data_IF_415591585852
#
_entry.id   IF_415591585852
#
_cell.length_a   1.000
_cell.length_b   1.000
_cell.length_c   1.000
_cell.angle_alpha   90.00
_cell.angle_beta   90.00
_cell.angle_gamma   90.00
#
_symmetry.space_group_name_H-M   'P 1'
#
loop_
_entity.id
_entity.type
_entity.pdbx_description
1 polymer ?
#
# COMPACT_ATOMS: atom_id res chain seq x y z
N UNK A 1 28.37 -6.43 -2.34
CA UNK A 1 27.43 -6.31 -1.11
C UNK A 1 26.43 -5.96 -1.02
N UNK A 2 25.57 -6.45 0.03
CA UNK A 2 24.03 -5.92 -0.28
C UNK A 2 23.88 -5.01 0.56
N UNK A 3 23.00 -3.69 0.91
CA UNK A 3 22.29 -2.92 1.79
C UNK A 3 20.95 -2.88 1.61
N UNK A 4 20.42 -3.39 2.73
CA UNK A 4 18.90 -3.28 3.12
C UNK A 4 18.79 -2.08 3.82
N UNK A 5 18.23 -1.13 3.04
CA UNK A 5 17.93 0.10 3.94
C UNK A 5 16.43 0.43 4.34
N UNK A 6 16.38 0.41 5.83
CA UNK A 6 14.73 0.30 6.51
C UNK A 6 14.55 1.77 6.38
N UNK A 7 12.75 1.56 5.75
CA UNK A 7 12.17 2.88 5.55
C UNK A 7 10.94 2.44 6.03
N UNK A 8 9.75 3.54 6.14
CA UNK A 8 8.47 3.54 6.80
C UNK A 8 8.05 2.34 8.32
N UNK A 9 7.17 2.30 8.76
CA UNK A 9 6.72 1.87 9.56
C UNK A 9 6.88 0.27 9.63
N UNK A 10 6.46 -0.55 11.12
CA UNK A 10 6.83 -1.73 11.27
C UNK A 10 6.89 -2.91 10.27
N UNK A 11 5.44 -2.66 9.49
CA UNK A 11 5.45 -3.74 8.35
C UNK A 11 6.43 -3.30 7.36
N UNK A 12 6.91 -2.48 6.84
CA UNK A 12 7.74 -2.41 5.97
C UNK A 12 9.06 -3.04 6.08
N UNK A 13 9.39 -2.40 7.54
CA UNK A 13 10.83 -2.96 8.28
C UNK A 13 10.74 -4.83 8.30
N UNK A 14 9.58 -5.26 8.90
CA UNK A 14 9.62 -6.82 8.64
C UNK A 14 9.69 -7.44 7.17
N UNK A 15 8.62 -6.79 6.33
CA UNK A 15 9.53 -6.77 5.13
C UNK A 15 10.59 -7.15 4.39
N UNK A 16 11.48 -6.07 4.98
CA UNK A 16 12.91 -5.76 4.72
C UNK A 16 13.93 -6.87 5.15
N UNK A 17 13.51 -6.80 6.84
CA UNK A 17 14.06 -7.91 7.85
C UNK A 17 14.13 -9.06 7.34
N UNK A 18 12.99 -9.93 6.63
CA UNK A 18 13.04 -11.07 6.24
C UNK A 18 14.17 -11.27 4.75
N UNK A 19 14.38 -10.16 3.77
CA UNK A 19 14.30 -10.12 3.15
C UNK A 19 16.37 -10.31 3.49
N UNK A 20 16.41 -9.39 4.22
CA UNK A 20 17.84 -10.14 4.78
C UNK A 20 18.26 -11.44 5.14
N UNK A 21 17.06 -11.73 6.25
CA UNK A 21 17.57 -13.19 6.51
C UNK A 21 17.36 -14.03 5.57
N UNK A 22 16.48 -13.71 4.08
CA UNK A 22 16.89 -14.75 2.99
C UNK A 22 18.22 -14.92 2.36
N UNK A 23 18.50 -13.04 2.04
CA UNK A 23 20.16 -12.81 1.51
C UNK A 23 20.84 -13.92 2.23
N UNK A 24 21.05 -13.82 3.65
CA UNK A 24 21.69 -14.24 4.25
C UNK A 24 22.04 -16.02 4.01
N UNK A 25 20.86 -16.41 4.16
CA UNK A 25 20.34 -17.85 3.78
C UNK A 25 20.81 -18.12 2.63
N UNK A 26 20.51 -17.25 1.59
CA UNK A 26 22.00 -17.21 0.13
C UNK A 26 23.35 -17.14 -0.10
N UNK A 27 23.80 -17.12 1.58
CA UNK A 27 25.30 -17.00 1.15
C UNK A 27 26.07 -15.48 1.15
N UNK A 28 25.25 -14.18 0.55
CA UNK A 28 25.01 -13.33 0.27
C UNK A 28 25.40 -12.16 1.78
N UNK A 29 26.64 -11.55 1.16
CA UNK A 29 27.04 -10.57 1.70
C UNK A 29 26.47 -9.00 1.76
N UNK A 30 25.21 -9.21 3.46
CA UNK A 30 24.21 -8.40 2.98
C UNK A 30 23.99 -7.47 4.39
N UNK A 31 23.96 -6.20 4.58
CA UNK A 31 24.05 -5.54 6.29
C UNK A 31 22.69 -5.04 5.75
N UNK A 32 22.24 -4.88 7.13
CA UNK A 32 20.11 -4.11 8.02
C UNK A 32 20.96 -2.35 7.79
N UNK A 33 20.82 -1.60 7.17
CA UNK A 33 21.05 -0.43 7.97
C UNK A 33 19.79 0.59 8.20
N UNK A 34 19.97 1.02 9.19
CA UNK A 34 18.36 2.27 9.51
C UNK A 34 19.43 3.76 9.46
N UNK A 35 18.34 4.65 8.61
CA UNK A 35 18.59 5.88 8.30
C UNK A 35 17.97 6.50 9.84
N UNK A 36 18.10 6.86 11.19
CA UNK A 36 17.26 7.22 12.25
C UNK A 36 16.47 8.47 11.50
N UNK A 37 16.76 9.26 11.12
CA UNK A 37 16.75 10.69 11.17
C UNK A 37 15.31 10.52 10.51
N UNK A 38 15.46 9.31 9.12
CA UNK A 38 14.11 9.34 7.99
C UNK A 38 12.87 7.87 8.57
N UNK A 39 12.80 7.59 9.72
CA UNK A 39 12.43 7.10 10.56
C UNK A 39 11.18 7.67 11.57
N UNK A 40 11.26 8.89 11.93
CA UNK A 40 10.86 9.22 13.33
C UNK A 40 9.17 9.45 12.75
N UNK A 41 8.50 9.78 11.83
CA UNK A 41 7.72 9.65 11.68
C UNK A 41 6.78 8.24 11.30
N UNK A 42 7.29 7.28 11.88
CA UNK A 42 6.56 6.09 12.06
C UNK A 42 7.29 5.14 12.74
N UNK A 43 7.36 6.23 14.25
CA UNK A 43 7.94 5.15 15.55
C UNK A 43 9.61 4.63 15.77
N UNK A 44 10.24 5.12 14.68
CA UNK A 44 11.48 4.72 14.47
C UNK A 44 12.15 3.74 14.16
N UNK A 45 12.70 2.85 14.74
CA UNK A 45 13.02 1.19 14.49
C UNK A 45 12.26 0.33 15.43
N UNK A 46 11.60 -0.35 15.21
CA UNK A 46 10.87 -1.28 15.83
C UNK A 46 10.89 -2.32 16.18
N UNK A 47 11.69 -3.19 15.09
CA UNK A 47 12.29 -4.39 14.60
C UNK A 47 12.97 -4.72 16.50
N UNK A 48 14.14 -4.24 16.99
CA UNK A 48 15.01 -3.88 17.90
C UNK A 48 14.00 -4.21 19.23
N UNK A 49 12.84 -3.29 19.15
CA UNK A 49 12.24 -3.20 20.56
C UNK A 49 11.06 -4.43 20.99
N UNK A 50 10.46 -5.18 19.32
CA UNK A 50 9.72 -6.25 19.47
C UNK A 50 9.94 -7.46 18.85
N UNK A 51 11.48 -7.62 18.90
CA UNK A 51 11.84 -9.17 18.17
C UNK A 51 13.42 -9.43 18.73
N UNK A 52 13.65 -9.98 19.21
CA UNK A 52 15.31 -10.57 20.08
C UNK A 52 15.85 -11.32 18.63
N UNK A 53 17.71 -10.44 18.80
CA UNK A 53 18.53 -11.00 17.97
C UNK A 53 18.62 -10.39 16.66
N UNK A 54 17.57 -9.30 16.74
CA UNK A 54 17.78 -8.01 15.39
C UNK A 54 18.69 -7.67 15.89
N UNK A 55 20.04 -7.51 14.85
CA UNK A 55 20.98 -6.24 14.44
C UNK A 55 21.17 -5.81 12.91
N UNK A 56 20.55 -4.43 13.60
CA UNK A 56 21.11 -3.29 12.63
C UNK A 56 21.93 -2.26 12.59
N UNK A 57 22.55 -2.02 11.72
CA UNK A 57 23.84 -0.80 11.93
C UNK A 57 23.04 0.54 11.39
N UNK A 58 23.73 1.47 12.22
CA UNK A 58 23.34 3.02 12.11
C UNK A 58 24.63 3.84 11.38
N UNK A 59 25.32 3.08 10.42
CA UNK A 59 26.95 3.39 10.33
C UNK A 59 27.00 4.43 9.80
N UNK A 60 27.56 5.91 10.49
CA UNK A 60 27.77 6.91 9.67
C UNK A 60 27.97 7.27 8.22
N UNK A 61 29.29 6.18 7.27
CA UNK A 61 29.55 5.82 6.58
C UNK A 61 28.37 5.81 5.40
N UNK A 62 27.80 4.94 6.08
CA UNK A 62 26.58 4.76 5.34
C UNK A 62 25.36 5.75 5.38
N UNK A 63 25.22 6.83 6.48
CA UNK A 63 24.66 8.00 6.52
C UNK A 63 24.85 9.15 5.75
N UNK A 64 25.94 9.15 4.95
CA UNK A 64 26.71 9.93 4.37
C UNK A 64 26.53 9.73 2.84
N UNK A 65 26.65 8.52 2.49
CA UNK A 65 26.38 8.00 1.24
C UNK A 65 24.80 7.96 0.63
N UNK A 66 24.27 7.45 1.75
CA UNK A 66 22.89 7.60 1.52
C UNK A 66 22.37 9.29 1.66
N UNK A 67 22.77 10.01 1.69
CA UNK A 67 22.49 11.56 1.60
C UNK A 67 23.06 12.28 0.24
N UNK A 68 24.29 11.54 -0.20
CA UNK A 68 24.64 11.73 -1.62
C UNK A 68 24.11 10.92 -3.04
N UNK A 69 23.79 10.07 -2.29
CA UNK A 69 23.15 8.81 -3.23
C UNK A 69 22.50 9.71 -4.86
N UNK A 70 21.46 10.30 -4.31
CA UNK A 70 20.50 10.85 -5.06
C UNK A 70 21.03 11.75 -5.99
N UNK A 71 22.04 12.37 -5.46
CA UNK A 71 22.67 13.26 -6.35
C UNK A 71 23.67 12.20 -7.24
N UNK A 72 25.13 11.29 -6.69
CA UNK A 72 25.61 10.49 -8.12
C UNK A 72 24.36 9.67 -8.71
N UNK A 73 23.19 9.42 -8.49
CA UNK A 73 22.05 8.57 -9.59
C UNK A 73 21.84 9.84 -10.68
N UNK A 74 21.79 10.97 -10.62
CA UNK A 74 21.28 12.14 -11.10
C UNK A 74 22.68 12.53 -12.05
N UNK A 75 23.89 12.48 -11.31
CA UNK A 75 25.15 12.78 -12.37
C UNK A 75 25.65 11.44 -13.15
N UNK A 76 25.03 10.02 -12.22
CA UNK A 76 25.41 8.81 -13.66
C UNK A 76 24.27 9.03 -14.50
N UNK A 77 23.10 9.16 -14.43
CA UNK A 77 21.64 9.54 -15.20
C UNK A 77 22.62 10.57 -16.60
N UNK A 78 23.23 11.46 -16.01
CA UNK A 78 23.43 12.37 -17.22
C UNK A 78 24.72 11.99 -17.85
N UNK A 79 25.38 11.40 -17.36
CA UNK A 79 26.49 10.51 -17.67
C UNK A 79 26.00 9.23 -18.96
N UNK A 80 25.29 8.73 -18.24
CA UNK A 80 24.31 7.34 -19.01
C UNK A 80 23.84 8.30 -20.53
N UNK A 81 23.19 9.05 -20.54
CA UNK A 81 22.66 9.99 -21.62
C UNK A 81 24.12 9.94 -22.80
N UNK A 82 25.36 10.15 -21.92
CA UNK A 82 26.25 10.11 -23.03
C UNK A 82 27.38 8.82 -23.25
N UNK A 83 26.52 8.12 -22.88
CA UNK A 83 26.64 6.40 -23.59
C UNK A 83 27.78 5.58 -22.64
N UNK A 84 28.28 6.24 -21.75
CA UNK A 84 29.28 5.77 -20.79
C UNK A 84 28.53 4.21 -20.29
N UNK A 85 28.32 3.01 -20.52
CA UNK A 85 28.29 1.81 -20.17
C UNK A 85 29.01 1.45 -18.97
N UNK A 86 29.53 2.11 -18.42
CA UNK A 86 30.51 1.76 -17.10
C UNK A 86 30.21 2.01 -15.70
N UNK A 87 29.13 3.27 -15.27
CA UNK A 87 28.89 3.50 -14.44
C UNK A 87 28.47 3.04 -13.61
N UNK A 88 27.30 1.57 -13.94
CA UNK A 88 26.48 0.87 -12.94
C UNK A 88 27.26 -0.50 -12.43
N UNK A 89 28.70 -0.35 -12.54
CA UNK A 89 29.68 -0.82 -12.39
C UNK A 89 30.79 -0.42 -10.71
N UNK A 90 30.61 0.89 -11.19
CA UNK A 90 31.35 1.84 -10.06
C UNK A 90 30.71 1.26 -8.83
N UNK A 91 28.98 1.32 -8.32
CA UNK A 91 28.87 1.20 -7.37
C UNK A 91 29.46 0.02 -6.39
N UNK A 92 29.81 0.18 -5.36
CA UNK A 92 30.42 -1.20 -4.39
C UNK A 92 29.54 -1.70 -3.35
N UNK A 93 28.10 -1.14 -3.83
CA UNK A 93 27.09 -1.63 -2.78
C UNK A 93 25.87 -1.48 -3.94
N UNK A 94 25.01 -2.58 -3.75
CA UNK A 94 23.88 -2.96 -4.18
C UNK A 94 22.60 -2.67 -3.09
N UNK A 95 21.98 -1.51 -2.92
CA UNK A 95 21.01 -1.10 -2.10
C UNK A 95 19.77 -1.40 -2.93
N UNK A 96 18.61 -2.21 -1.48
CA UNK A 96 17.71 -2.11 -1.76
C UNK A 96 16.61 -1.56 -0.96
N UNK A 97 15.66 -1.01 -1.69
CA UNK A 97 14.88 -0.22 -0.67
C UNK A 97 12.74 -0.85 -0.97
N UNK A 98 12.27 -0.77 -0.01
CA UNK A 98 11.08 -1.04 -0.16
C UNK A 98 10.31 -0.63 -1.08
N UNK A 99 9.42 -0.19 -2.34
CA UNK A 99 8.84 -1.88 -2.82
C UNK A 99 9.90 -2.39 -3.99
N UNK A 100 10.66 -1.64 -4.26
CA UNK A 100 11.86 -1.96 -5.41
C UNK A 100 12.75 -3.15 -6.04
N UNK A 101 12.45 -4.05 -5.00
CA UNK A 101 12.79 -5.27 -5.52
C UNK A 101 12.70 -6.10 -6.01
N UNK A 102 12.47 -7.23 -6.80
CA UNK A 102 12.50 -7.72 -7.72
C UNK A 102 11.40 -9.05 -7.53
N UNK A 103 11.33 -9.52 -6.86
CA UNK A 103 10.22 -10.29 -6.12
C UNK A 103 10.81 -10.97 -4.67
N UNK A 104 10.18 -11.00 -3.82
CA UNK A 104 10.23 -11.50 -2.87
C UNK A 104 9.23 -12.69 -1.62
N UNK A 105 8.79 -13.32 -2.74
CA UNK A 105 7.89 -14.42 -1.98
C UNK A 105 8.81 -15.58 -1.18
N UNK A 106 8.12 -15.67 -0.26
CA UNK A 106 8.84 -16.78 0.99
C UNK A 106 7.97 -18.05 0.48
N UNK A 107 8.95 -19.38 0.60
CA UNK A 107 8.25 -20.51 0.50
C UNK A 107 7.99 -20.92 1.80
N UNK A 108 7.28 -21.93 2.04
CA UNK A 108 6.91 -22.08 3.46
C UNK A 108 8.23 -22.98 4.43
N UNK A 109 8.89 -23.05 4.10
CA UNK A 109 10.46 -23.57 4.96
C UNK A 109 10.25 -21.98 5.53
N UNK A 110 10.89 -20.73 4.87
CA UNK A 110 11.30 -19.62 4.63
C UNK A 110 10.02 -18.72 6.05
N UNK A 111 8.81 -19.02 5.54
CA UNK A 111 7.89 -18.41 6.43
C UNK A 111 7.45 -19.01 7.27
N UNK A 112 7.98 -20.60 7.93
CA UNK A 112 7.79 -20.92 9.85
C UNK A 112 9.39 -20.37 10.18
N UNK A 113 9.78 -20.19 9.53
CA UNK A 113 11.36 -19.67 10.17
C UNK A 113 11.41 -18.10 10.40
N UNK A 114 10.44 -17.30 9.72
CA UNK A 114 9.81 -15.77 10.02
C UNK A 114 8.64 -15.66 11.09
N UNK A 115 7.66 -16.80 10.66
CA UNK A 115 6.91 -16.70 12.02
C UNK A 115 7.51 -16.86 13.21
N UNK A 116 8.60 -17.05 13.29
CA UNK A 116 9.47 -17.64 14.54
C UNK A 116 9.50 -16.57 15.11
N UNK A 117 11.01 -15.77 14.05
CA UNK A 117 11.41 -15.03 14.42
C UNK A 117 10.46 -13.86 14.78
N UNK A 118 9.25 -13.40 14.10
CA UNK A 118 8.47 -12.06 14.22
C UNK A 118 6.80 -12.88 15.47
N UNK A 119 7.55 -13.51 16.77
CA UNK A 119 7.08 -13.55 17.46
C UNK A 119 6.84 -12.33 18.25
N UNK A 120 5.74 -12.12 18.65
CA UNK A 120 5.58 -10.58 19.40
C UNK A 120 5.12 -11.21 21.13
N UNK A 121 5.59 -9.65 21.71
CA UNK A 121 5.48 -9.86 23.23
C UNK A 121 4.04 -10.33 23.67
N UNK A 122 3.66 -10.97 24.99
CA UNK A 122 3.15 -11.07 25.02
C UNK A 122 1.72 -10.18 25.27
N UNK A 123 0.77 -9.98 25.07
CA UNK A 123 -0.50 -8.63 25.10
C UNK A 123 -0.58 -9.12 27.35
N UNK A 124 -0.29 -7.68 27.40
CA UNK A 124 -0.22 -7.53 29.04
C UNK A 124 -1.26 -6.97 29.31
N UNK A 125 -1.93 -5.75 28.77
CA UNK A 125 -3.16 -5.18 28.82
C UNK A 125 -4.70 -6.07 28.94
N UNK A 126 -5.38 -5.70 30.06
CA UNK A 126 -6.73 -6.02 30.44
C UNK A 126 -7.75 -6.00 28.89
N UNK A 127 -7.47 -4.75 28.43
CA UNK A 127 -8.66 -4.42 27.30
C UNK A 127 -8.21 -5.68 25.64
N UNK A 128 -6.84 -5.76 25.57
CA UNK A 128 -6.38 -6.29 24.40
C UNK A 128 -6.50 -7.98 24.79
N UNK A 129 -6.40 -8.11 25.69
CA UNK A 129 -6.89 -9.57 26.58
C UNK A 129 -7.95 -9.95 26.44
N UNK A 130 -9.28 -9.50 26.75
CA UNK A 130 -10.23 -9.51 26.62
C UNK A 130 -10.85 -9.47 24.93
N UNK A 131 -10.00 -8.37 24.17
CA UNK A 131 -10.30 -8.62 22.51
C UNK A 131 -9.65 -9.89 22.10
N UNK A 132 -8.13 -10.30 22.74
CA UNK A 132 -7.64 -11.91 21.98
C UNK A 132 -8.49 -13.14 22.80
N UNK A 133 -9.46 -12.80 23.87
CA UNK A 133 -9.89 -14.29 24.01
C UNK A 133 -11.17 -13.86 23.35
N UNK A 134 -12.11 -13.16 22.88
CA UNK A 134 -13.25 -13.03 21.97
C UNK A 134 -13.06 -13.39 20.35
N UNK A 135 -11.83 -13.14 20.14
CA UNK A 135 -11.08 -13.48 18.86
C UNK A 135 -10.97 -15.29 18.43
N UNK A 136 -10.23 -15.42 19.77
CA UNK A 136 -10.61 -17.46 19.72
C UNK A 136 -11.60 -17.79 20.06
N UNK A 137 -13.02 -17.28 20.70
CA UNK A 137 -13.71 -17.97 21.27
C UNK A 137 -15.33 -17.63 19.90
N UNK A 138 -15.21 -16.91 18.99
CA UNK A 138 -15.50 -16.00 17.32
C UNK A 138 -15.09 -17.18 16.61
N UNK A 139 -15.82 -17.17 15.19
CA UNK A 139 -15.36 -16.99 13.96
C UNK A 139 -14.96 -15.69 13.95
N UNK A 140 -13.80 -15.77 14.03
CA UNK A 140 -13.08 -13.73 13.92
C UNK A 140 -12.16 -13.54 12.74
N UNK A 141 -13.03 -12.28 11.80
CA UNK A 141 -12.28 -11.92 10.97
C UNK A 141 -11.85 -10.54 11.41
N UNK A 142 -10.37 -10.13 11.02
CA UNK A 142 -10.17 -8.96 10.92
C UNK A 142 -9.90 -8.23 9.49
N UNK A 143 -10.66 -6.77 10.06
CA UNK A 143 -11.03 -5.92 8.75
C UNK A 143 -9.86 -4.58 9.31
N UNK A 144 -8.34 -4.20 7.88
CA UNK A 144 -7.79 -3.55 8.42
C UNK A 144 -8.10 -2.10 7.42
N UNK A 145 -8.56 -1.04 8.08
CA UNK A 145 -8.74 -0.03 7.44
C UNK A 145 -7.90 1.30 7.42
N UNK A 146 -6.60 1.67 5.76
CA UNK A 146 -6.09 2.61 6.22
C UNK A 146 -6.10 3.56 5.36
N UNK A 147 -6.32 4.33 5.77
CA UNK A 147 -6.91 5.70 5.97
C UNK A 147 -5.71 7.49 5.91
N UNK A 148 -5.59 7.86 7.20
CA UNK A 148 -5.08 8.24 7.87
C UNK A 148 -3.71 9.36 7.01
N UNK A 149 -2.36 8.86 7.32
CA UNK A 149 -1.81 9.46 6.15
C UNK A 149 -2.14 9.32 4.42
N UNK A 150 -2.60 8.50 4.08
CA UNK A 150 -3.11 8.14 2.75
C UNK A 150 -3.92 9.03 2.19
N UNK A 151 -4.89 9.65 3.04
CA UNK A 151 -6.25 11.14 3.05
C UNK A 151 -5.32 12.27 3.10
N UNK A 152 -4.24 11.97 3.83
CA UNK A 152 -4.35 13.81 4.53
C UNK A 152 -3.00 14.69 3.69
N UNK A 153 -2.54 13.68 2.78
CA UNK A 153 -1.62 14.99 2.02
C UNK A 153 -1.88 15.11 0.47
N UNK A 154 -2.10 15.54 -0.69
CA UNK A 154 -2.26 15.38 -1.75
C UNK A 154 -1.26 14.14 -2.80
N UNK A 155 0.10 14.28 -2.07
CA UNK A 155 1.57 13.25 -2.72
C UNK A 155 0.72 11.75 -2.32
N UNK A 156 0.34 11.65 -0.63
CA UNK A 156 0.38 10.32 -0.10
C UNK A 156 -1.13 9.53 -0.78
N UNK A 157 -1.93 10.64 -1.00
CA UNK A 157 -3.05 10.40 -1.70
C UNK A 157 -3.27 10.13 -3.27
N UNK A 158 -2.39 11.14 -4.33
CA UNK A 158 -2.48 10.51 -5.53
C UNK A 158 -1.83 9.21 -5.44
N UNK A 159 -0.82 8.58 -4.39
CA UNK A 159 -0.60 7.36 -4.34
C UNK A 159 -1.17 5.87 -4.09
N UNK A 160 -1.68 6.58 -3.06
CA UNK A 160 -1.90 5.42 -2.02
C UNK A 160 -3.65 5.31 -1.43
N UNK A 161 -4.06 6.57 -1.89
CA UNK A 161 -5.84 7.01 -1.21
C UNK A 161 -6.73 6.63 -2.19
N UNK A 162 -8.06 6.14 -1.78
CA UNK A 162 -8.94 5.79 -2.52
C UNK A 162 -8.31 4.38 -3.24
N UNK A 163 -7.58 3.67 -3.14
CA UNK A 163 -7.22 1.93 -3.17
C UNK A 163 -8.24 0.94 -2.95
N UNK A 164 -8.14 0.71 -1.12
CA UNK A 164 -9.52 0.28 -0.99
C UNK A 164 -10.62 1.09 -0.66
N UNK A 165 -11.31 1.10 -1.49
CA UNK A 165 -13.05 1.87 -1.57
C UNK A 165 -14.00 1.40 -0.26
N UNK A 166 -15.22 1.49 -0.12
CA UNK A 166 -16.24 1.12 0.75
C UNK A 166 -16.72 -0.20 -0.28
N UNK A 167 -16.62 -0.08 -1.69
CA UNK A 167 -17.11 -1.58 -2.56
C UNK A 167 -15.76 -2.14 -2.64
N UNK A 168 -14.74 -2.42 -2.33
CA UNK A 168 -13.51 -3.57 -2.22
C UNK A 168 -14.04 -3.97 -0.47
N UNK A 169 -14.20 -3.39 0.54
CA UNK A 169 -14.76 -3.71 1.56
C UNK A 169 -16.13 -4.48 1.85
N UNK A 170 -17.09 -3.99 1.07
CA UNK A 170 -18.55 -4.94 0.61
C UNK A 170 -18.41 -5.99 0.24
N UNK A 171 -17.65 -6.25 -0.59
CA UNK A 171 -17.57 -7.04 -1.84
C UNK A 171 -16.70 -8.28 -0.94
N UNK A 172 -15.49 -7.83 0.03
CA UNK A 172 -14.76 -8.70 0.79
C UNK A 172 -15.62 -9.38 1.73
N UNK A 173 -16.14 -8.84 2.53
CA UNK A 173 -17.53 -9.03 3.90
C UNK A 173 -18.24 -9.79 3.20
N UNK A 174 -19.30 -9.65 1.95
CA UNK A 174 -20.20 -10.44 0.75
C UNK A 174 -19.29 -11.50 0.85
N UNK A 175 -17.97 -11.50 0.50
CA UNK A 175 -16.98 -13.32 0.42
C UNK A 175 -16.98 -13.78 1.59
N UNK A 176 -16.64 -13.32 2.62
CA UNK A 176 -16.75 -13.86 3.94
C UNK A 176 -17.98 -14.60 4.63
N UNK A 177 -19.33 -13.64 4.48
CA UNK A 177 -20.10 -13.78 5.16
C UNK A 177 -20.77 -15.20 3.94
N UNK A 178 -20.27 -15.91 2.89
CA UNK A 178 -20.50 -16.88 1.97
C UNK A 178 -19.84 -17.96 2.34
N UNK A 179 -18.80 -17.82 3.12
CA UNK A 179 -17.77 -19.06 3.16
C UNK A 179 -17.69 -19.30 4.48
N UNK A 180 -17.89 -17.97 5.79
CA UNK A 180 -17.92 -18.34 7.16
C UNK A 180 -19.05 -18.06 7.79
N UNK A 181 -19.28 -19.36 8.56
CA UNK A 181 -20.85 -19.39 9.48
C UNK A 181 -20.63 -18.14 10.55
N UNK A 182 -21.67 -17.68 10.58
CA UNK A 182 -21.34 -16.11 11.99
C UNK A 182 -20.06 -15.45 12.14
N UNK A 183 -19.43 -15.57 11.06
CA UNK A 183 -18.35 -14.52 11.07
C UNK A 183 -18.26 -13.28 12.34
N UNK A 184 -17.34 -12.77 13.06
CA UNK A 184 -17.31 -11.76 14.08
C UNK A 184 -16.41 -10.81 13.59
N UNK A 185 -16.58 -9.83 13.11
CA UNK A 185 -15.74 -8.52 12.60
C UNK A 185 -14.89 -8.06 13.51
N UNK A 186 -13.30 -7.95 13.89
CA UNK A 186 -12.48 -7.25 14.56
C UNK A 186 -12.23 -5.63 13.40
N UNK A 187 -12.63 -4.90 13.56
CA UNK A 187 -12.21 -3.30 12.93
C UNK A 187 -10.51 -2.65 13.42
N UNK A 188 -9.67 -3.01 12.84
CA UNK A 188 -8.77 -2.24 12.83
C UNK A 188 -8.25 -0.97 12.09
N UNK A 189 -8.16 0.40 12.26
CA UNK A 189 -8.52 1.89 11.74
C UNK A 189 -7.46 2.94 12.11
N UNK A 190 -6.94 3.36 11.70
CA UNK A 190 -6.68 4.79 11.48
C UNK A 190 -7.91 5.97 11.52
N UNK A 191 -9.03 5.18 10.82
CA UNK A 191 -10.44 6.17 10.70
C UNK A 191 -11.23 5.28 11.09
N UNK A 192 -11.38 4.68 12.20
CA UNK A 192 -12.66 4.10 12.93
C UNK A 192 -14.46 4.88 12.70
N UNK A 193 -14.43 5.93 12.13
CA UNK A 193 -15.64 7.01 11.99
C UNK A 193 -15.85 6.30 10.69
N UNK A 194 -14.90 6.95 9.78
CA UNK A 194 -15.23 5.98 8.33
C UNK A 194 -15.89 4.58 8.19
N UNK A 195 -15.10 3.88 8.93
CA UNK A 195 -15.62 2.63 8.82
C UNK A 195 -16.92 2.43 9.01
N UNK A 196 -17.55 3.18 10.42
CA UNK A 196 -18.84 3.21 11.13
C UNK A 196 -19.68 3.60 10.06
N UNK A 197 -19.24 4.82 9.03
CA UNK A 197 -20.09 5.74 8.47
C UNK A 197 -20.67 4.85 6.54
N UNK A 198 -19.04 4.13 6.65
CA UNK A 198 -19.56 3.31 5.41
C UNK A 198 -19.34 2.12 5.09
N UNK A 199 -19.68 1.34 6.27
CA UNK A 199 -19.46 0.07 6.10
C UNK A 199 -20.43 -0.85 7.22
N UNK A 200 -21.88 -1.03 6.67
CA UNK A 200 -22.98 -2.03 7.62
C UNK A 200 -22.37 -3.30 7.99
N UNK A 201 -21.90 -3.63 9.42
CA UNK A 201 -21.42 -4.56 9.61
C UNK A 201 -22.42 -4.66 10.78
N UNK A 202 -22.78 -6.34 11.13
CA UNK A 202 -23.14 -7.23 11.89
C UNK A 202 -22.03 -7.55 13.32
N UNK A 203 -22.29 -7.92 14.11
CA UNK A 203 -21.74 -8.56 15.12
C UNK A 203 -19.85 -8.44 14.80
N UNK A 204 -19.85 -6.76 15.02
CA UNK A 204 -18.74 -6.20 15.08
C UNK A 204 -17.84 -5.87 16.52
N UNK A 205 -16.91 -5.55 16.62
CA UNK A 205 -15.66 -4.74 17.39
C UNK A 205 -14.98 -3.80 16.52
N UNK A 206 -15.23 -2.37 16.96
CA UNK A 206 -13.90 -1.75 16.75
C UNK A 206 -12.78 -1.57 17.84
N UNK A 207 -11.75 -2.04 17.37
CA UNK A 207 -10.70 -1.71 17.84
C UNK A 207 -10.02 -0.27 18.20
N UNK A 208 -9.32 0.52 19.37
CA UNK A 208 -8.63 1.50 19.27
C UNK A 208 -7.83 1.42 20.76
N UNK A 209 -7.06 2.32 20.53
CA UNK A 209 -6.24 3.12 21.56
C UNK A 209 -4.56 2.41 21.58
N UNK A 210 -4.29 1.35 20.23
CA UNK A 210 -3.29 0.56 20.25
C UNK A 210 -2.49 1.84 19.55
N UNK A 211 -2.14 2.62 19.79
CA UNK A 211 -0.99 4.00 19.27
C UNK A 211 -0.07 3.93 19.93
N UNK A 212 0.72 4.32 18.61
CA UNK A 212 2.40 5.12 18.71
C UNK A 212 2.86 3.74 18.89
N UNK A 213 3.62 3.65 19.60
CA UNK A 213 4.71 2.31 20.07
C UNK A 213 3.93 1.00 20.79
N UNK A 214 2.34 1.48 21.08
CA UNK A 214 1.99 0.04 21.33
C UNK A 214 0.75 -0.46 19.80
N UNK A 215 1.20 0.23 18.71
CA UNK A 215 0.46 0.11 17.14
C UNK A 215 0.59 -1.64 17.25
N UNK A 216 1.60 -1.91 16.98
CA UNK A 216 2.05 -3.36 17.01
C UNK A 216 0.92 -4.44 17.63
N UNK A 217 0.14 -4.01 18.59
CA UNK A 217 -0.52 -4.81 18.79
C UNK A 217 -1.93 -5.19 18.16
N UNK A 218 -2.51 -4.32 17.45
CA UNK A 218 -3.14 -4.53 16.53
C UNK A 218 -3.08 -5.35 15.26
N UNK A 219 -1.75 -5.37 14.82
CA UNK A 219 -1.03 -6.45 13.70
C UNK A 219 -1.09 -8.09 14.70
N UNK A 220 -0.96 -7.91 16.02
CA UNK A 220 -0.60 -9.15 16.86
C UNK A 220 -2.53 -9.58 16.79
N UNK A 221 -3.24 -8.81 17.27
CA UNK A 221 -4.45 -9.45 17.46
C UNK A 221 -4.81 -9.76 15.92
N UNK A 222 -4.99 -8.60 14.67
CA UNK A 222 -5.20 -9.06 13.13
C UNK A 222 -3.96 -10.73 12.98
N UNK A 223 -3.48 -11.32 13.87
CA UNK A 223 -2.78 -12.28 13.49
C UNK A 223 -3.42 -13.75 13.79
N UNK A 224 -4.13 -13.42 14.96
CA UNK A 224 -4.86 -14.13 16.28
C UNK A 224 -6.44 -14.39 15.71
N UNK A 225 -7.09 -13.64 14.75
CA UNK A 225 -8.23 -13.39 14.41
C UNK A 225 -7.71 -14.80 13.12
N UNK A 226 -9.24 -15.99 13.02
CA UNK A 226 -9.58 -16.63 12.17
C UNK A 226 -8.72 -16.11 10.52
N UNK A 227 -9.78 -15.67 10.50
CA UNK A 227 -9.85 -14.92 8.60
C UNK A 227 -9.29 -13.66 8.63
N UNK A 228 -8.74 -12.75 7.42
CA UNK A 228 -8.35 -11.30 7.29
C UNK A 228 -8.72 -11.07 5.86
N UNK A 229 -8.96 -9.77 6.33
CA UNK A 229 -9.55 -8.73 5.38
C UNK A 229 -8.41 -7.40 5.54
N UNK A 230 -7.61 -7.34 4.06
CA UNK A 230 -6.38 -6.48 4.46
C UNK A 230 -6.39 -5.20 3.76
N UNK A 231 -6.12 -4.16 3.95
CA UNK A 231 -5.99 -3.09 3.37
C UNK A 231 -4.62 -3.07 2.40
N UNK A 232 -4.58 -1.91 1.03
CA UNK A 232 -3.34 -1.76 0.43
C UNK A 232 -2.04 -0.88 1.85
N UNK A 233 -1.96 -1.75 2.60
CA UNK A 233 -1.04 -1.68 3.30
C UNK A 233 -0.02 -2.91 4.53
N UNK A 234 0.90 -2.96 4.27
CA UNK A 234 1.92 -3.75 4.60
C UNK A 234 1.88 -4.16 6.20
N UNK A 235 1.34 -3.26 7.37
CA UNK A 235 0.87 -3.64 8.40
C UNK A 235 -0.10 -4.75 8.29
N UNK A 236 -1.09 -4.82 7.64
CA UNK A 236 -2.34 -5.36 7.56
C UNK A 236 -1.29 -7.01 6.83
N UNK A 237 -1.06 -6.85 5.70
CA UNK A 237 0.06 -7.95 5.35
C UNK A 237 0.23 -8.77 6.06
N UNK A 238 1.24 -8.10 7.19
CA UNK A 238 1.79 -8.81 8.02
C UNK A 238 0.94 -9.66 8.93
N UNK A 239 -0.35 -9.16 9.66
CA UNK A 239 -1.32 -9.39 10.44
C UNK A 239 -1.37 -11.07 9.83
N UNK A 240 -1.63 -10.88 8.47
CA UNK A 240 -2.61 -11.71 7.56
C UNK A 240 -0.98 -13.04 6.94
N UNK A 241 -0.24 -12.56 7.10
CA UNK A 241 1.11 -13.40 6.92
C UNK A 241 1.22 -14.74 8.22
N UNK A 242 1.29 -13.61 9.45
CA UNK A 242 1.55 -14.04 10.47
C UNK A 242 0.13 -14.71 11.47
N UNK A 243 -0.74 -14.70 10.69
CA UNK A 243 -1.87 -15.70 10.94
C UNK A 243 -1.32 -17.27 10.66
N UNK A 244 -1.46 -18.15 11.68
CA UNK A 244 -0.84 -19.45 11.79
C UNK A 244 -2.24 -20.30 11.32
N UNK A 245 -3.42 -19.76 11.19
CA UNK A 245 -4.69 -21.21 11.10
C UNK A 245 -4.39 -21.47 9.63
N UNK A 246 -4.66 -23.04 9.25
CA UNK A 246 -4.33 -23.39 8.02
C UNK A 246 -5.61 -22.89 7.24
N UNK A 247 -7.02 -22.74 7.91
CA UNK A 247 -7.81 -22.39 7.65
C UNK A 247 -8.53 -20.98 6.83
N UNK A 248 -7.11 -20.59 7.07
CA UNK A 248 -7.94 -18.67 7.03
C UNK A 248 -8.10 -18.71 5.48
N UNK A 249 -9.11 -17.33 5.47
CA UNK A 249 -9.37 -16.83 4.20
C UNK A 249 -8.50 -15.30 4.64
N UNK A 250 -7.70 -15.33 3.41
CA UNK A 250 -7.24 -13.99 3.71
C UNK A 250 -7.88 -13.29 2.18
N UNK A 251 -7.65 -11.79 1.97
CA UNK A 251 -9.09 -11.23 1.11
C UNK A 251 -8.03 -9.90 1.13
N UNK A 252 -7.49 -9.66 -0.22
CA UNK A 252 -6.14 -8.76 -0.50
C UNK A 252 -7.40 -8.20 -1.29
N UNK A 253 -6.54 -6.52 -1.63
CA UNK A 253 -7.06 -5.70 -2.65
C UNK A 253 -6.29 -6.04 -4.19
N UNK A 254 -6.29 -5.92 -5.00
CA UNK A 254 -6.01 -6.29 -6.64
C UNK A 254 -4.68 -5.14 -6.50
N UNK A 255 -4.80 -3.99 -6.45
CA UNK A 255 -4.26 -2.87 -6.73
C UNK A 255 -3.50 -2.18 -5.21
N UNK A 256 -2.46 -2.22 -5.50
CA UNK A 256 -1.78 -1.16 -4.02
C UNK A 256 -1.53 -0.14 -3.65
N UNK A 257 -0.63 0.07 -5.11
CA UNK A 257 -0.73 1.53 -5.38
C UNK A 257 -1.55 2.29 -6.67
N UNK A 258 -1.72 3.53 -6.63
CA UNK A 258 -2.48 4.00 -7.96
C UNK A 258 -1.01 4.62 -8.97
N UNK A 259 -0.19 3.53 -9.43
CA UNK A 259 -0.09 3.37 -10.68
C UNK A 259 -0.01 2.21 -11.44
N UNK A 260 0.31 2.28 -12.65
CA UNK A 260 -0.15 1.53 -14.07
C UNK A 260 0.43 0.74 -14.09
N UNK A 261 2.04 0.56 -13.59
CA UNK A 261 3.08 -0.36 -13.11
C UNK A 261 2.81 -1.39 -11.89
N UNK A 262 1.70 -0.72 -10.99
CA UNK A 262 1.70 -1.59 -9.72
C UNK A 262 2.50 -3.17 -9.65
N UNK A 263 3.22 -3.72 -9.26
CA UNK A 263 3.78 -5.19 -8.91
C UNK A 263 3.72 -5.28 -7.47
N UNK A 264 3.00 -4.38 -6.68
CA UNK A 264 3.42 -4.43 -4.82
C UNK A 264 2.84 -5.87 -4.78
N UNK A 265 1.58 -6.02 -4.79
CA UNK A 265 0.86 -7.47 -4.67
C UNK A 265 1.50 -8.52 -5.36
N UNK A 266 1.93 -8.69 -6.23
CA UNK A 266 2.69 -9.79 -7.18
C UNK A 266 4.22 -9.98 -6.24
N UNK A 267 4.82 -8.97 -5.37
CA UNK A 267 5.98 -9.36 -4.61
C UNK A 267 6.04 -9.24 -2.96
N UNK A 268 4.62 -9.38 -2.68
CA UNK A 268 4.08 -9.32 -1.48
C UNK A 268 3.06 -10.15 -0.97
N UNK A 269 2.52 -10.99 -2.38
CA UNK A 269 0.98 -11.25 -1.95
C UNK A 269 1.31 -12.78 -2.36
N UNK A 270 0.66 -13.60 -1.47
CA UNK A 270 0.58 -14.84 -1.25
C UNK A 270 -0.71 -15.95 -2.47
N UNK A 271 -0.10 -16.98 -2.98
CA UNK A 271 -1.19 -17.41 -3.73
C UNK A 271 -2.56 -18.42 -3.33
N UNK A 272 -2.48 -17.86 -2.32
CA UNK A 272 -3.78 -18.65 -1.20
C UNK A 272 -4.29 -17.41 -1.31
N UNK A 273 -4.13 -15.70 -1.85
CA UNK A 273 -4.96 -14.88 -1.20
C UNK A 273 -6.35 -15.21 -1.99
N UNK A 274 -7.17 -14.52 -1.62
CA UNK A 274 -8.45 -14.10 -2.35
C UNK A 274 -8.64 -12.85 -2.70
N UNK A 275 -8.27 -12.49 -4.51
CA UNK A 275 -8.18 -11.59 -4.71
C UNK A 275 -9.30 -10.82 -5.18
N UNK A 276 -9.70 -9.90 -4.36
CA UNK A 276 -10.71 -8.57 -5.03
C UNK A 276 -10.08 -7.74 -6.08
N UNK A 277 -11.08 -7.88 -7.05
CA UNK A 277 -10.81 -6.33 -8.12
C UNK A 277 -11.37 -5.15 -8.01
N UNK A 278 -10.21 -4.35 -7.18
CA UNK A 278 -10.51 -2.82 -6.96
C UNK A 278 -10.17 -1.86 -7.84
N UNK A 279 -9.53 -2.83 -8.87
CA UNK A 279 -9.11 -1.11 -9.88
C UNK A 279 -10.30 -0.25 -10.82
N UNK A 280 -10.13 0.65 -9.96
CA UNK A 280 -11.29 1.60 -10.58
C UNK A 280 -10.35 2.75 -11.39
N UNK A 281 -10.99 3.26 -12.83
CA UNK A 281 -10.29 3.92 -13.38
C UNK A 281 -9.68 5.46 -12.65
N UNK A 282 -8.36 5.96 -12.99
CA UNK A 282 -7.62 6.77 -12.16
C UNK A 282 -8.44 8.21 -12.66
N UNK A 283 -8.50 8.89 -13.85
CA UNK A 283 -8.89 9.62 -14.26
C UNK A 283 -10.48 9.88 -15.12
N UNK A 284 -10.93 10.94 -15.07
CA UNK A 284 -12.07 11.39 -15.78
C UNK A 284 -12.07 12.27 -16.88
N UNK A 285 -12.37 12.07 -18.61
CA UNK A 285 -11.95 12.62 -18.90
C UNK A 285 -13.37 13.64 -19.72
N UNK A 286 -14.10 14.75 -19.49
CA UNK A 286 -14.89 15.12 -19.87
C UNK A 286 -15.17 16.24 -21.31
N UNK A 287 -16.22 15.38 -22.01
CA UNK A 287 -15.75 15.59 -23.33
C UNK A 287 -17.39 16.79 -23.65
N UNK A 288 -17.34 17.70 -23.63
CA UNK A 288 -18.34 18.55 -23.98
C UNK A 288 -18.27 19.23 -25.26
N UNK A 289 -19.34 18.77 -25.63
CA UNK A 289 -19.36 19.40 -27.21
C UNK A 289 -18.86 19.11 -28.13
N UNK A 290 -17.37 18.15 -28.45
CA UNK A 290 -16.57 17.63 -29.03
C UNK A 290 -16.85 16.33 -29.56
N UNK A 291 -17.22 16.33 -31.39
CA UNK A 291 -17.49 14.78 -31.87
C UNK A 291 -16.34 14.57 -31.49
N UNK A 292 -15.55 13.16 -31.29
CA UNK A 292 -14.70 12.66 -30.94
C UNK A 292 -14.71 12.00 -32.60
N UNK A 293 -13.29 12.17 -33.46
CA UNK A 293 -12.85 11.26 -34.56
C UNK A 293 -12.89 10.15 -34.08
N UNK A 294 -13.26 8.99 -34.99
CA UNK A 294 -13.41 7.54 -35.02
C UNK A 294 -11.71 7.06 -34.79
N UNK A 295 -10.76 8.01 -35.22
CA UNK A 295 -9.20 7.67 -34.76
C UNK A 295 -9.04 7.41 -32.94
N UNK A 296 -9.80 7.95 -33.06
CA UNK A 296 -9.87 8.68 -31.20
C UNK A 296 -10.58 7.44 -30.44
N UNK A 297 -11.90 7.09 -31.21
CA UNK A 297 -12.61 6.24 -30.36
C UNK A 297 -12.03 4.89 -30.55
N UNK A 298 -11.55 4.48 -31.27
CA UNK A 298 -10.46 3.07 -32.18
C UNK A 298 -9.22 3.34 -31.04
N UNK A 299 -8.38 4.34 -30.34
CA UNK A 299 -7.88 4.32 -29.46
C UNK A 299 -7.83 4.05 -28.22
N UNK A 300 -9.52 4.61 -27.96
CA UNK A 300 -10.04 4.38 -26.80
C UNK A 300 -10.22 3.21 -26.57
N UNK A 301 -10.81 2.09 -27.55
CA UNK A 301 -11.17 0.67 -27.50
C UNK A 301 -10.16 0.10 -27.14
N UNK A 302 -9.15 0.50 -27.67
CA UNK A 302 -7.55 -0.52 -27.08
C UNK A 302 -7.06 -0.11 -25.84
N UNK A 303 -7.91 0.85 -25.29
CA UNK A 303 -7.16 1.08 -23.91
C UNK A 303 -7.10 -0.12 -23.03
N UNK A 304 -6.83 -0.51 -21.58
CA UNK A 304 -7.36 -1.35 -20.89
C UNK A 304 -7.76 -0.71 -19.85
N UNK A 305 -8.59 -1.57 -18.91
CA UNK A 305 -9.81 -1.69 -17.62
C UNK A 305 -9.25 -0.18 -16.65
N UNK A 306 -7.72 0.24 -16.48
CA UNK A 306 -7.48 0.88 -15.23
C UNK A 306 -7.61 2.28 -15.49
N UNK A 307 -7.77 3.13 -17.53
CA UNK A 307 -7.10 3.99 -17.35
C UNK A 307 -7.67 5.03 -17.50
N UNK A 308 -8.97 5.30 -17.47
CA UNK A 308 -9.75 6.33 -17.62
C UNK A 308 -11.38 6.20 -18.08
N UNK A 309 -12.81 7.34 -17.18
CA UNK A 309 -13.61 6.58 -17.87
C UNK A 309 -14.09 8.22 -18.83
N UNK A 310 -14.77 8.27 -19.59
CA UNK A 310 -15.37 9.15 -20.42
C UNK A 310 -16.58 9.79 -20.18
N UNK A 311 -17.10 10.80 -20.43
CA UNK A 311 -17.99 11.49 -19.71
C UNK A 311 -18.87 12.15 -20.96
N UNK A 312 -20.06 12.16 -21.27
CA UNK A 312 -20.45 13.06 -22.61
C UNK A 312 -22.35 13.07 -22.30
N UNK A 313 -22.72 14.14 -22.60
CA UNK A 313 -24.26 14.42 -22.77
C UNK A 313 -25.16 13.29 -23.50
N UNK A 314 -24.82 12.87 -24.30
CA UNK A 314 -25.19 11.83 -25.46
C UNK A 314 -25.54 10.69 -24.52
N UNK A 315 -27.12 10.34 -23.98
CA UNK A 315 -27.77 8.95 -23.57
C UNK A 315 -27.06 8.20 -24.63
N UNK A 316 -26.22 7.13 -24.19
CA UNK A 316 -25.97 5.91 -25.02
C UNK A 316 -26.50 4.49 -23.53
N UNK A 317 -28.07 3.25 -24.93
CA UNK A 317 -28.13 2.81 -23.61
C UNK A 317 -27.36 1.51 -23.49
N UNK A 318 -27.13 1.20 -22.21
CA UNK A 318 -26.21 0.12 -21.51
C UNK A 318 -25.84 0.15 -20.05
N UNK A 319 -26.29 -0.27 -19.16
CA UNK A 319 -26.68 -0.55 -18.14
C UNK A 319 -25.68 -0.11 -16.92
N UNK A 320 -24.46 0.76 -17.56
CA UNK A 320 -23.21 0.69 -16.89
C UNK A 320 -23.27 2.50 -16.66
N UNK A 321 -24.19 2.96 -16.84
CA UNK A 321 -24.40 4.52 -17.04
C UNK A 321 -26.01 5.05 -15.94
N UNK A 322 -26.01 5.16 -15.34
CA UNK A 322 -26.88 6.08 -14.57
C UNK A 322 -26.47 7.61 -14.44
N UNK A 323 -27.34 8.86 -14.95
CA UNK A 323 -27.02 10.17 -14.58
C UNK A 323 -28.71 10.31 -13.67
N UNK A 324 -29.27 11.33 -13.16
CA UNK A 324 -28.58 12.78 -12.90
C UNK A 324 -29.01 13.51 -11.85
N UNK A 325 -28.64 15.08 -11.22
CA UNK A 325 -29.43 15.92 -11.52
C UNK A 325 -28.98 17.00 -10.55
N UNK A 326 -28.67 18.28 -10.89
CA UNK A 326 -28.90 19.40 -10.15
C UNK A 326 -27.86 20.20 -9.39
N UNK A 327 -27.67 21.45 -9.32
CA UNK A 327 -26.96 22.51 -8.95
C UNK A 327 -26.95 22.88 -7.11
N UNK A 328 -25.86 22.66 -6.43
CA UNK A 328 -25.20 24.15 -5.20
C UNK A 328 -23.99 24.05 -5.40
N UNK A 329 -23.34 24.75 -4.45
CA UNK A 329 -22.21 25.25 -4.09
C UNK A 329 -21.32 24.16 -3.65
N UNK A 330 -20.27 23.53 -4.10
CA UNK A 330 -18.80 23.06 -3.50
C UNK A 330 -18.35 22.46 -5.15
N UNK A 331 -16.70 23.25 -4.87
CA UNK A 331 -15.62 23.09 -5.06
C UNK A 331 -15.53 21.82 -6.74
N UNK A 332 -15.90 22.37 -8.32
CA UNK A 332 -15.23 22.09 -9.26
C UNK A 332 -14.44 22.39 -9.77
N UNK A 333 -13.10 21.79 -9.89
CA UNK A 333 -11.73 22.63 -10.47
C UNK A 333 -12.18 22.73 -12.07
N UNK A 334 -12.39 23.63 -12.94
CA UNK A 334 -12.04 23.97 -14.29
C UNK A 334 -10.60 24.20 -14.57
N UNK A 335 -9.87 23.29 -15.16
CA UNK A 335 -8.38 23.48 -15.97
C UNK A 335 -8.64 24.25 -17.33
N UNK A 336 -8.70 24.97 -17.78
CA UNK A 336 -8.03 25.82 -18.57
C UNK A 336 -6.81 25.35 -18.69
N UNK A 337 -6.23 24.83 -19.96
CA UNK A 337 -4.80 24.91 -20.02
C UNK A 337 -4.28 25.77 -21.64
N UNK A 338 -3.42 26.00 -21.73
CA UNK A 338 -2.97 27.12 -22.79
C UNK A 338 -1.52 26.76 -22.57
N UNK A 339 -0.93 26.09 -24.22
CA UNK A 339 0.66 26.34 -24.33
C UNK A 339 1.23 24.76 -23.71
N UNK A 340 1.23 23.84 -24.11
CA UNK A 340 1.86 22.58 -23.38
C UNK A 340 2.65 21.97 -25.16
N UNK A 341 3.69 20.95 -24.90
CA UNK A 341 4.54 20.71 -25.48
C UNK A 341 3.89 19.16 -25.46
N UNK A 342 3.84 18.15 -26.86
CA UNK A 342 3.39 16.80 -26.74
C UNK A 342 3.79 15.52 -25.75
N UNK A 343 5.02 16.34 -25.17
CA UNK A 343 5.44 15.17 -24.41
C UNK A 343 5.33 15.15 -23.16
N UNK A 344 4.61 16.14 -22.61
CA UNK A 344 3.98 16.39 -21.10
C UNK A 344 2.73 15.79 -21.00
N UNK A 345 2.18 15.32 -21.91
CA UNK A 345 0.84 14.63 -21.90
C UNK A 345 1.06 13.36 -21.52
N UNK A 346 2.33 12.54 -21.89
CA UNK A 346 2.68 11.23 -21.40
C UNK A 346 2.75 10.46 -19.74
N UNK A 347 3.36 12.28 -19.35
CA UNK A 347 3.73 11.89 -17.44
C UNK A 347 2.14 12.37 -17.19
N UNK A 348 1.88 11.35 -16.19
CA UNK A 348 0.84 11.71 -15.13
C UNK A 348 1.60 12.22 -13.86
N UNK A 349 2.97 12.22 -13.62
CA UNK A 349 3.47 12.96 -12.34
C UNK A 349 3.63 14.81 -12.77
N UNK A 350 3.86 14.74 -13.84
CA UNK A 350 4.04 15.95 -14.48
C UNK A 350 2.23 16.63 -14.51
N UNK A 351 1.33 16.23 -14.72
CA UNK A 351 -0.11 16.70 -14.96
C UNK A 351 -0.68 17.11 -13.41
N UNK A 352 -0.97 16.01 -12.42
CA UNK A 352 -0.99 15.88 -10.93
C UNK A 352 0.43 17.05 -10.07
N UNK A 353 1.10 17.29 -10.49
CA UNK A 353 2.18 17.81 -10.17
C UNK A 353 1.36 19.66 -10.32
N UNK A 354 1.02 20.08 -11.54
CA UNK A 354 0.85 21.06 -12.14
C UNK A 354 -0.85 21.41 -11.42
N UNK A 355 -1.83 20.45 -10.97
CA UNK A 355 -2.31 20.89 -10.44
C UNK A 355 -2.23 20.99 -8.35
N UNK A 356 -1.33 20.62 -7.85
CA UNK A 356 -0.81 20.65 -6.68
C UNK A 356 0.23 21.68 -7.04
N UNK A 357 0.90 22.01 -7.87
CA UNK A 357 1.15 23.72 -7.52
C UNK A 357 0.52 24.80 -7.94
N UNK A 358 -0.57 24.26 -8.40
CA UNK A 358 -2.15 25.59 -8.77
C UNK A 358 -2.66 25.63 -7.19
N UNK A 359 -2.60 24.69 -6.85
CA UNK A 359 -3.77 24.77 -5.17
C UNK A 359 -2.64 25.55 -4.52
N UNK A 360 -1.07 25.14 -4.50
CA UNK A 360 -0.17 25.86 -3.43
C UNK A 360 0.00 27.73 -3.80
N UNK A 361 0.00 28.26 -5.12
CA UNK A 361 -0.53 29.78 -5.41
C UNK A 361 -1.87 30.09 -5.39
N UNK A 362 -3.04 29.11 -4.88
CA UNK A 362 -4.34 29.87 -4.98
C UNK A 362 -4.91 29.63 -3.29
N UNK A 363 -3.38 29.93 -2.45
CA UNK A 363 -3.48 30.04 -0.71
C UNK A 363 -2.65 31.11 -0.53
#
# INVERSE_FOLDING_TARGET
MFIIRLTGGLGNQMFQYSLYVKLKKCGCKVVLFADTNNLKEHNGIELNRLFENISITNNKFLCVYFTMYPYLQRIGWLFAKYRFGLINKAILFKVITFPVWENYQLNDSELVQIRYIFSFPSIADKANLQIRNKIKETNSVSIHIRRGDYIKSPIYRRTHGNVCTSDYYIKSIEYILQHVKKPVFFVFSDDIQWAKDNLSLNDVYYISGNNGLNSYIDMQLMSLCKHNIIANSTFSAWGAILNSNPDKIVIAPRKWINNCFDKTLQKIGYYDWVIIDNRVPIITLRADGMKLSDKYIDYLLKQTHNDYRVVSDTVLNDDRFVFNIAHTEISLINIEMKDIEFEALSDRYWIEKKICDYYEKSK
#
